data_IF_746289850861
#
_entry.id   IF_746289850861
#
_cell.length_a   1.000
_cell.length_b   1.000
_cell.length_c   1.000
_cell.angle_alpha   90.00
_cell.angle_beta   90.00
_cell.angle_gamma   90.00
#
_symmetry.space_group_name_H-M   'P 1'
#
loop_
_entity.id
_entity.type
_entity.pdbx_description
1 polymer ?
#
# COMPACT_ATOMS: atom_id res chain seq x y z
N UNK A 1 36.48 3.70 3.63
CA UNK A 1 36.90 4.22 4.01
C UNK A 1 36.95 3.43 5.59
N UNK A 2 35.68 2.48 5.57
CA UNK A 2 35.56 1.77 7.13
C UNK A 2 36.77 0.52 6.89
N UNK A 3 36.93 0.16 6.36
CA UNK A 3 37.45 -1.34 6.06
C UNK A 3 36.23 -2.18 5.60
N UNK A 4 35.58 -2.38 5.67
CA UNK A 4 34.04 -2.98 5.18
C UNK A 4 33.87 -3.59 4.05
N UNK A 5 33.19 -4.66 3.83
CA UNK A 5 32.36 -4.91 2.69
C UNK A 5 30.73 -4.75 2.85
N UNK A 6 30.38 -3.90 1.93
CA UNK A 6 29.22 -3.35 2.20
C UNK A 6 28.34 -4.66 0.88
N UNK A 7 27.37 -5.52 1.31
CA UNK A 7 26.69 -6.66 0.37
C UNK A 7 25.06 -5.64 0.26
N UNK A 8 25.09 -6.16 -0.94
CA UNK A 8 24.24 -4.99 -1.73
C UNK A 8 23.31 -6.38 -2.98
N UNK A 9 21.95 -6.30 -3.00
CA UNK A 9 21.08 -6.47 -3.62
C UNK A 9 21.02 -5.45 -4.77
N UNK A 10 21.08 -6.32 -6.51
CA UNK A 10 20.64 -5.43 -7.52
C UNK A 10 19.28 -5.70 -8.02
N UNK A 11 18.45 -4.86 -7.90
CA UNK A 11 17.16 -4.85 -8.23
C UNK A 11 16.80 -5.08 -10.03
N UNK A 12 15.63 -6.32 -10.32
CA UNK A 12 15.85 -6.06 -11.80
C UNK A 12 14.63 -5.75 -11.66
N UNK A 13 13.89 -5.35 -12.96
CA UNK A 13 12.79 -4.87 -13.31
C UNK A 13 12.10 -5.96 -14.19
N UNK A 14 11.25 -6.54 -13.73
CA UNK A 14 10.44 -7.86 -14.45
C UNK A 14 8.73 -7.47 -15.31
N UNK A 15 8.82 -6.56 -15.37
CA UNK A 15 7.87 -5.95 -15.80
C UNK A 15 6.75 -4.46 -15.50
N UNK A 16 7.29 -3.93 -14.37
CA UNK A 16 6.47 -2.97 -13.45
C UNK A 16 6.82 -2.18 -13.20
N UNK A 17 8.01 -1.55 -14.12
CA UNK A 17 8.32 -0.39 -15.03
C UNK A 17 8.85 0.59 -13.63
N UNK A 18 9.54 0.50 -12.67
CA UNK A 18 9.01 1.16 -11.66
C UNK A 18 11.16 1.13 -11.15
N UNK A 19 11.66 0.57 -10.53
CA UNK A 19 13.12 0.65 -10.26
C UNK A 19 13.37 -0.97 -10.64
N UNK A 20 14.77 -1.21 -11.06
CA UNK A 20 15.67 -2.28 -11.20
C UNK A 20 16.18 -2.05 -12.99
N UNK A 21 17.07 -2.72 -12.85
CA UNK A 21 17.64 -2.96 -14.32
C UNK A 21 16.66 -3.48 -15.08
N UNK A 22 16.52 -3.49 -16.77
CA UNK A 22 15.62 -3.85 -17.58
C UNK A 22 15.92 -4.71 -18.53
N UNK A 23 15.99 -6.26 -18.69
CA UNK A 23 16.63 -6.75 -19.26
C UNK A 23 18.31 -7.36 -19.14
N UNK A 24 18.84 -7.78 -20.14
CA UNK A 24 20.25 -8.77 -19.31
C UNK A 24 21.46 -7.62 -19.93
N UNK A 25 21.39 -6.95 -21.27
CA UNK A 25 21.96 -6.09 -21.30
C UNK A 25 22.41 -4.82 -20.63
N UNK A 26 21.68 -4.64 -19.82
CA UNK A 26 21.55 -3.26 -18.68
C UNK A 26 21.84 -4.41 -17.70
N UNK A 27 21.95 -5.43 -16.88
CA UNK A 27 22.02 -6.05 -15.95
C UNK A 27 23.32 -6.33 -15.99
N UNK A 28 24.49 -6.93 -17.19
CA UNK A 28 25.91 -6.84 -17.40
C UNK A 28 26.34 -5.70 -17.56
N UNK A 29 25.84 -4.80 -18.19
CA UNK A 29 26.76 -3.58 -17.72
C UNK A 29 27.30 -2.94 -16.32
N UNK A 30 25.49 -3.13 -15.63
CA UNK A 30 25.88 -2.72 -14.20
C UNK A 30 26.38 -4.35 -12.99
N UNK A 31 26.72 -5.24 -13.82
CA UNK A 31 27.20 -6.02 -13.01
C UNK A 31 29.16 -5.94 -13.48
N UNK A 32 29.09 -5.34 -14.37
CA UNK A 32 30.86 -5.39 -14.83
C UNK A 32 31.15 -3.98 -14.37
N UNK A 33 30.33 -2.95 -13.77
CA UNK A 33 30.68 -1.92 -12.82
C UNK A 33 30.90 -2.42 -11.39
N UNK A 34 30.06 -3.22 -10.78
CA UNK A 34 29.68 -4.24 -9.74
C UNK A 34 31.50 -4.31 -8.83
N UNK A 35 31.91 -5.55 -10.76
CA UNK A 35 33.16 -6.27 -9.92
C UNK A 35 34.45 -4.65 -10.44
N UNK A 36 34.10 -3.76 -10.52
CA UNK A 36 35.36 -2.92 -10.33
C UNK A 36 35.46 -1.94 -9.45
N UNK A 37 33.93 -2.19 -8.16
CA UNK A 37 33.57 -1.98 -7.32
C UNK A 37 34.76 -2.58 -5.88
N UNK A 38 35.62 -2.24 -5.14
CA UNK A 38 36.52 -2.66 -4.25
C UNK A 38 35.75 -2.42 -2.62
N UNK A 39 34.27 -1.90 -2.86
CA UNK A 39 33.83 -1.54 -1.75
C UNK A 39 32.12 -2.17 -1.05
N UNK A 40 31.68 -3.14 -2.44
CA UNK A 40 30.69 -3.63 -2.33
C UNK A 40 30.73 -5.24 -2.55
N UNK A 41 29.78 -5.91 -1.70
CA UNK A 41 29.81 -7.26 -2.61
C UNK A 41 28.30 -7.78 -3.45
N UNK A 42 28.04 -8.34 -4.35
CA UNK A 42 26.53 -8.59 -5.14
C UNK A 42 26.50 -9.85 -4.02
N UNK A 43 25.56 -9.79 -3.15
CA UNK A 43 24.94 -10.72 -2.65
C UNK A 43 23.56 -11.74 -2.98
N UNK A 44 22.66 -10.74 -3.71
CA UNK A 44 21.10 -11.06 -4.11
C UNK A 44 21.34 -10.28 -5.30
N UNK A 45 19.64 -10.74 -6.00
CA UNK A 45 19.12 -9.76 -6.79
C UNK A 45 17.54 -9.57 -6.21
N UNK A 46 16.61 -8.61 -6.65
CA UNK A 46 15.82 -8.33 -6.33
C UNK A 46 14.71 -8.04 -7.22
N UNK A 47 13.37 -8.21 -6.77
CA UNK A 47 12.54 -7.80 -7.87
C UNK A 47 11.41 -6.69 -7.51
N UNK A 48 10.40 -6.53 -7.94
CA UNK A 48 8.80 -5.76 -7.05
C UNK A 48 8.39 -5.74 -8.66
N UNK A 49 6.75 -6.53 -7.90
CA UNK A 49 5.85 -6.26 -8.80
C UNK A 49 4.20 -5.76 -7.84
N UNK A 50 3.06 -5.22 -8.79
CA UNK A 50 2.09 -5.43 -7.64
C UNK A 50 2.17 -3.45 -7.31
N UNK A 51 3.00 -2.93 -7.30
CA UNK A 51 3.31 -1.39 -8.04
C UNK A 51 2.68 -0.45 -9.07
N UNK A 52 3.63 0.20 -9.25
CA UNK A 52 3.57 1.10 -10.58
C UNK A 52 2.71 0.67 -11.58
N UNK A 53 3.38 -0.72 -12.02
CA UNK A 53 2.76 -0.99 -13.63
C UNK A 53 1.38 -2.02 -12.89
N UNK A 54 1.10 -2.29 -11.78
CA UNK A 54 -0.04 -3.04 -11.31
C UNK A 54 0.65 -4.48 -11.42
N UNK A 55 1.54 -5.04 -12.19
CA UNK A 55 1.68 -6.22 -12.62
C UNK A 55 1.33 -7.52 -11.26
N UNK A 56 0.78 -8.51 -12.01
CA UNK A 56 0.84 -9.42 -10.89
C UNK A 56 2.22 -10.32 -11.06
N UNK A 57 2.24 -11.08 -9.74
CA UNK A 57 3.54 -11.90 -9.66
C UNK A 57 3.03 -13.11 -10.09
N UNK A 58 3.75 -14.24 -11.12
CA UNK A 58 4.03 -14.70 -12.07
C UNK A 58 5.16 -15.95 -11.49
N UNK A 59 4.75 -16.82 -11.98
CA UNK A 59 6.17 -18.39 -12.23
C UNK A 59 7.06 -17.76 -12.97
N UNK A 60 6.83 -16.99 -14.18
CA UNK A 60 7.35 -16.91 -15.62
C UNK A 60 8.05 -15.19 -15.07
N UNK A 61 7.51 -14.47 -14.27
CA UNK A 61 8.01 -13.02 -14.06
C UNK A 61 8.98 -13.23 -12.60
N UNK A 62 8.45 -14.46 -12.05
CA UNK A 62 9.68 -14.60 -10.68
C UNK A 62 10.88 -15.43 -11.18
N UNK A 63 10.68 -16.16 -11.85
CA UNK A 63 12.05 -17.50 -12.52
C UNK A 63 13.16 -17.02 -13.56
N UNK A 64 12.71 -15.08 -13.90
CA UNK A 64 13.52 -14.33 -14.79
C UNK A 64 14.45 -14.36 -13.41
N UNK A 65 14.56 -13.86 -12.47
CA UNK A 65 15.89 -13.90 -11.80
C UNK A 65 16.42 -14.74 -10.96
N UNK A 66 15.75 -16.30 -10.75
CA UNK A 66 16.75 -17.29 -11.36
C UNK A 66 17.56 -17.88 -11.87
N UNK A 67 16.86 -17.05 -13.45
CA UNK A 67 17.51 -17.75 -15.03
C UNK A 67 18.86 -16.41 -14.86
N UNK A 68 18.62 -15.48 -13.88
CA UNK A 68 19.53 -14.20 -13.91
C UNK A 68 20.99 -14.46 -12.99
N UNK A 69 20.19 -14.95 -11.77
CA UNK A 69 21.23 -15.32 -10.88
C UNK A 69 22.43 -16.49 -11.13
N UNK A 70 22.15 -16.94 -12.33
CA UNK A 70 22.51 -18.91 -12.67
C UNK A 70 23.35 -18.14 -13.74
N UNK A 71 23.24 -17.02 -14.44
CA UNK A 71 24.07 -16.59 -15.49
C UNK A 71 25.25 -15.91 -14.94
N UNK A 72 24.60 -15.05 -13.91
CA UNK A 72 25.71 -13.96 -13.60
C UNK A 72 26.76 -14.82 -12.49
N UNK A 73 26.10 -15.66 -11.83
CA UNK A 73 27.08 -16.80 -11.01
C UNK A 73 28.44 -17.64 -12.32
N UNK A 74 27.67 -17.72 -13.20
CA UNK A 74 28.40 -18.54 -14.51
C UNK A 74 29.36 -17.25 -14.90
N UNK A 75 28.96 -16.87 -15.42
CA UNK A 75 29.41 -15.60 -16.19
C UNK A 75 31.10 -14.94 -15.77
N UNK A 76 30.36 -14.11 -14.70
CA UNK A 76 31.15 -13.26 -13.39
C UNK A 76 31.27 -13.81 -12.64
N UNK A 77 31.32 -14.85 -12.19
CA UNK A 77 31.39 -15.47 -10.51
C UNK A 77 31.29 -14.22 -9.82
N UNK A 78 30.22 -14.30 -9.77
CA UNK A 78 29.11 -13.96 -8.59
C UNK A 78 28.87 -14.84 -7.49
N UNK A 79 28.10 -14.88 -6.16
CA UNK A 79 27.98 -15.52 -5.01
C UNK A 79 26.56 -15.19 -4.98
N UNK A 80 25.69 -15.31 -5.87
CA UNK A 80 24.51 -14.88 -5.67
C UNK A 80 23.47 -15.60 -5.07
N UNK A 81 23.24 -15.42 -3.32
CA UNK A 81 22.51 -16.58 -2.82
C UNK A 81 21.25 -15.94 -2.36
N UNK A 82 20.61 -14.53 -2.20
CA UNK A 82 19.51 -14.25 -2.01
C UNK A 82 18.90 -13.64 -3.23
N UNK A 83 17.26 -14.32 -3.34
CA UNK A 83 16.57 -14.06 -4.68
C UNK A 83 15.15 -13.33 -4.17
N UNK A 84 15.44 -12.33 -4.13
CA UNK A 84 14.27 -11.68 -3.44
C UNK A 84 12.58 -11.91 -4.52
N UNK A 85 12.17 -12.27 -4.19
CA UNK A 85 10.67 -12.53 -5.44
C UNK A 85 9.80 -11.86 -5.29
N UNK A 86 9.78 -10.51 -4.75
CA UNK A 86 8.64 -8.98 -4.83
C UNK A 86 8.57 -9.03 -3.18
N UNK A 87 7.50 -8.36 -2.67
CA UNK A 87 6.41 -8.11 -1.68
C UNK A 87 5.36 -9.19 -1.75
N UNK A 88 4.44 -8.18 -0.32
CA UNK A 88 3.07 -9.29 0.00
C UNK A 88 2.36 -9.74 -1.10
N UNK A 89 1.95 -9.33 -2.34
CA UNK A 89 1.06 -9.85 -3.72
C UNK A 89 1.82 -11.30 -3.61
N UNK A 90 3.18 -11.36 -3.58
CA UNK A 90 3.71 -12.51 -3.90
C UNK A 90 3.68 -14.10 -3.50
N UNK A 91 2.89 -13.60 -1.96
CA UNK A 91 2.81 -14.43 -0.84
C UNK A 91 1.59 -15.92 -1.55
N UNK A 92 0.92 -14.97 -2.39
CA UNK A 92 0.04 -16.17 -3.43
C UNK A 92 0.43 -17.16 -4.03
N UNK A 93 1.56 -17.05 -4.71
CA UNK A 93 2.42 -17.41 -5.41
C UNK A 93 3.12 -19.01 -4.19
N UNK A 94 3.41 -18.37 -3.03
CA UNK A 94 4.18 -19.33 -2.00
C UNK A 94 2.60 -20.18 -1.42
N UNK A 95 2.01 -19.46 -0.96
CA UNK A 95 0.81 -20.34 -0.70
C UNK A 95 0.30 -21.55 -1.66
N UNK A 96 -0.06 -20.98 -2.87
CA UNK A 96 0.07 -22.14 -3.89
C UNK A 96 0.92 -22.85 -4.11
N UNK A 97 2.07 -23.26 -3.67
CA UNK A 97 3.37 -23.58 -4.18
C UNK A 97 3.95 -23.51 -5.39
N UNK A 98 3.39 -22.55 -5.74
CA UNK A 98 3.67 -22.56 -7.69
C UNK A 98 5.82 -21.67 -7.26
N UNK A 99 5.80 -20.57 -6.19
CA UNK A 99 6.68 -19.71 -6.33
C UNK A 99 8.07 -20.64 -7.06
N UNK A 100 9.01 -20.38 -8.03
CA UNK A 100 9.80 -20.86 -8.70
C UNK A 100 11.23 -21.30 -7.80
N UNK A 101 11.92 -22.47 -7.52
CA UNK A 101 12.77 -23.30 -6.65
C UNK A 101 14.14 -21.71 -6.81
N UNK A 102 14.69 -21.43 -5.65
CA UNK A 102 15.56 -20.71 -5.54
C UNK A 102 15.27 -19.49 -4.97
N UNK A 103 13.94 -18.75 -5.43
CA UNK A 103 13.44 -17.30 -4.80
C UNK A 103 13.16 -17.96 -2.95
N UNK A 104 14.07 -17.35 -2.40
CA UNK A 104 13.87 -17.80 -0.58
C UNK A 104 14.15 -16.23 -0.03
N UNK A 105 13.80 -15.25 -0.72
CA UNK A 105 13.42 -14.30 0.01
C UNK A 105 11.83 -13.17 -0.51
N UNK A 106 11.12 -12.60 0.69
CA UNK A 106 10.09 -11.67 -0.01
C UNK A 106 10.12 -10.18 0.98
N UNK A 107 9.75 -9.33 0.32
CA UNK A 107 9.47 -8.38 1.45
C UNK A 107 8.23 -7.74 1.81
N UNK A 108 7.52 -8.39 2.77
CA UNK A 108 6.45 -8.40 3.21
C UNK A 108 5.96 -7.22 4.36
N UNK A 109 5.54 -6.33 4.11
CA UNK A 109 4.75 -5.32 4.74
C UNK A 109 3.85 -4.92 4.68
N UNK A 110 2.66 -4.84 3.50
CA UNK A 110 1.43 -4.65 3.94
C UNK A 110 1.21 -6.21 4.32
N UNK A 111 0.80 -7.22 3.95
CA UNK A 111 0.30 -8.24 4.75
C UNK A 111 0.22 -8.61 6.13
N UNK A 112 1.80 -7.55 6.68
CA UNK A 112 1.87 -7.88 7.94
C UNK A 112 1.14 -6.75 8.97
N UNK A 113 1.26 -6.18 8.52
CA UNK A 113 0.21 -4.95 8.77
C UNK A 113 -1.14 -4.84 8.82
N UNK A 114 -1.07 -5.17 7.71
CA UNK A 114 -3.16 -4.77 7.71
C UNK A 114 -3.60 -5.86 7.03
N UNK A 115 -3.17 -7.15 7.21
CA UNK A 115 -3.66 -9.00 6.27
C UNK A 115 -4.03 -8.52 5.51
N UNK A 116 -3.93 -7.65 4.73
CA UNK A 116 -4.20 -7.56 3.38
C UNK A 116 -3.01 -7.43 2.26
N UNK A 117 -3.22 -8.25 0.81
CA UNK A 117 -2.69 -7.97 -0.33
C UNK A 117 -3.73 -7.05 -1.49
N UNK A 118 -3.24 -6.29 -1.64
CA UNK A 118 -4.10 -4.95 -2.27
C UNK A 118 -4.37 -5.41 -3.60
N UNK A 119 -2.96 -5.85 -4.48
CA UNK A 119 -2.74 -6.02 -5.57
C UNK A 119 -3.51 -7.31 -5.77
N UNK A 120 -3.48 -8.41 -4.95
CA UNK A 120 -4.75 -9.51 -5.24
C UNK A 120 -5.86 -8.98 -4.80
N UNK A 121 -5.99 -8.11 -4.24
CA UNK A 121 -7.50 -7.58 -3.72
C UNK A 121 -8.25 -8.84 -2.93
N UNK A 122 -7.38 -9.23 -2.27
CA UNK A 122 -7.52 -10.27 -1.02
C UNK A 122 -7.34 -10.03 0.55
N UNK A 123 -7.69 -10.38 1.57
CA UNK A 123 -6.86 -10.89 3.04
C UNK A 123 -6.72 -11.76 3.15
N UNK A 124 -5.66 -11.81 3.68
CA UNK A 124 -4.49 -13.02 3.93
C UNK A 124 -5.31 -13.80 5.04
N UNK A 125 -5.28 -15.16 5.32
CA UNK A 125 -6.12 -15.87 5.77
C UNK A 125 -4.94 -15.89 7.18
N UNK A 126 -5.43 -15.71 8.35
CA UNK A 126 -4.46 -16.17 9.90
C UNK A 126 -3.82 -14.79 10.12
N UNK A 127 -4.30 -13.42 9.04
CA UNK A 127 -4.03 -12.38 9.60
C UNK A 127 -4.46 -11.61 10.54
N UNK A 128 -4.67 -10.19 11.19
CA UNK A 128 -4.99 -9.32 11.73
C UNK A 128 -5.42 -8.17 10.24
N UNK A 129 -6.17 -7.93 10.58
CA UNK A 129 -6.96 -6.64 9.66
C UNK A 129 -7.33 -5.48 10.74
N UNK A 130 -7.16 -5.56 11.51
CA UNK A 130 -7.83 -4.54 12.75
C UNK A 130 -6.37 -4.39 13.29
N UNK A 131 -5.15 -4.10 13.46
CA UNK A 131 -3.76 -3.75 13.66
C UNK A 131 -3.88 -2.04 13.83
N UNK A 132 -4.45 -1.13 12.99
CA UNK A 132 -4.36 0.18 12.91
C UNK A 132 -6.06 0.99 12.88
N UNK A 133 -5.98 1.79 13.70
CA UNK A 133 -7.40 2.48 13.96
C UNK A 133 -6.95 3.96 13.44
N UNK A 134 -7.88 4.47 13.10
CA UNK A 134 -7.72 6.35 13.28
C UNK A 134 -9.33 6.41 13.62
N UNK A 135 -9.07 7.20 14.75
CA UNK A 135 -10.22 7.81 15.56
C UNK A 135 -10.41 9.68 15.10
N UNK A 136 -11.84 10.07 14.87
CA UNK A 136 -11.67 11.87 14.64
C UNK A 136 -13.00 11.64 15.89
N UNK A 137 -12.93 13.07 15.70
CA UNK A 137 -13.91 13.36 17.01
C UNK A 137 -15.20 14.11 16.29
N UNK A 138 -16.31 13.46 16.36
CA UNK A 138 -17.51 14.76 15.45
C UNK A 138 -17.25 15.84 16.02
N UNK A 139 -17.66 16.70 15.61
CA UNK A 139 -17.60 18.65 15.64
C UNK A 139 -19.08 19.05 15.02
N UNK A 140 -19.69 18.40 14.29
CA UNK A 140 -21.27 18.74 13.64
C UNK A 140 -22.10 17.28 13.59
N UNK A 141 -23.19 17.49 13.85
CA UNK A 141 -24.01 16.14 13.48
C UNK A 141 -25.11 16.67 13.07
N UNK A 142 -25.46 17.10 11.77
CA UNK A 142 -27.10 17.54 11.13
C UNK A 142 -27.71 16.72 10.12
N UNK A 143 -28.93 16.92 10.09
CA UNK A 143 -29.71 16.05 8.92
C UNK A 143 -29.42 17.21 7.63
N UNK A 144 -29.29 16.58 6.25
CA UNK A 144 -28.78 17.40 5.50
C UNK A 144 -29.45 16.59 4.44
N UNK A 145 -29.61 17.14 3.02
CA UNK A 145 -29.98 16.09 1.59
C UNK A 145 -28.91 15.29 1.29
N UNK A 146 -28.86 14.15 1.11
CA UNK A 146 -27.81 13.67 0.10
C UNK A 146 -27.24 14.21 -1.21
N UNK A 147 -28.07 15.07 -1.58
CA UNK A 147 -27.67 15.48 -3.07
C UNK A 147 -27.35 17.16 -2.39
N UNK A 148 -26.40 17.59 -3.06
CA UNK A 148 -26.13 19.02 -2.70
C UNK A 148 -27.05 20.00 -3.48
N UNK A 149 -26.95 21.04 -3.45
CA UNK A 149 -28.41 22.47 -4.06
C UNK A 149 -27.04 23.06 -4.58
N UNK A 150 -28.06 23.56 -5.81
CA UNK A 150 -27.26 24.74 -6.35
C UNK A 150 -26.60 24.64 -8.26
N UNK A 151 -26.11 25.20 -8.59
CA UNK A 151 -24.92 24.63 -9.88
C UNK A 151 -23.55 24.34 -9.37
N UNK A 152 -23.88 22.93 -10.00
CA UNK A 152 -22.53 22.29 -9.43
C UNK A 152 -21.81 22.45 -10.38
N UNK A 153 -20.24 22.65 -10.41
CA UNK A 153 -19.25 23.39 -10.60
C UNK A 153 -17.83 22.35 -10.54
N UNK A 154 -17.28 21.91 -11.05
CA UNK A 154 -15.37 20.48 -10.78
C UNK A 154 -15.06 20.66 -9.48
N UNK A 155 -14.92 19.40 -8.95
CA UNK A 155 -14.41 18.91 -7.47
C UNK A 155 -12.73 19.86 -7.55
N UNK A 156 -12.11 19.89 -6.55
CA UNK A 156 -10.55 19.89 -6.11
C UNK A 156 -9.87 19.05 -7.29
N UNK A 157 -10.41 18.17 -8.20
CA UNK A 157 -9.25 17.16 -9.05
C UNK A 157 -10.03 17.29 -10.60
N UNK A 158 -11.05 18.40 -10.69
CA UNK A 158 -11.16 19.21 -11.73
C UNK A 158 -12.33 17.93 -12.72
N UNK A 159 -13.06 17.33 -11.75
CA UNK A 159 -14.04 16.39 -12.07
C UNK A 159 -15.85 16.59 -11.41
N UNK A 160 -16.40 16.36 -12.49
CA UNK A 160 -18.39 16.31 -11.95
C UNK A 160 -18.17 15.02 -11.02
N UNK A 161 -18.55 15.64 -9.41
CA UNK A 161 -19.04 14.95 -8.60
C UNK A 161 -20.54 13.79 -8.90
N UNK A 162 -20.39 12.64 -8.49
CA UNK A 162 -22.06 12.09 -8.42
C UNK A 162 -22.88 11.74 -7.28
N UNK A 163 -23.53 12.51 -6.95
CA UNK A 163 -24.24 12.32 -5.73
C UNK A 163 -25.61 11.38 -5.67
N UNK A 164 -25.31 10.24 -5.43
CA UNK A 164 -27.15 10.05 -5.33
C UNK A 164 -28.08 9.97 -4.36
N UNK A 165 -28.77 10.40 -5.03
CA UNK A 165 -30.22 10.89 -3.91
C UNK A 165 -30.75 9.43 -3.42
N UNK A 166 -30.39 9.86 -1.70
CA UNK A 166 -31.02 8.92 -0.68
C UNK A 166 -31.79 9.82 0.35
N UNK A 167 -32.25 10.82 0.01
CA UNK A 167 -33.33 11.96 0.35
C UNK A 167 -32.51 12.71 1.90
N UNK A 168 -32.71 12.68 3.08
CA UNK A 168 -32.41 13.27 4.17
C UNK A 168 -31.51 12.66 5.10
N UNK A 169 -30.70 12.62 5.33
CA UNK A 169 -29.55 11.87 5.66
C UNK A 169 -28.85 12.42 7.32
N UNK A 170 -28.73 11.94 8.14
CA UNK A 170 -28.19 12.04 9.21
C UNK A 170 -26.71 12.70 8.88
N UNK A 171 -25.58 13.02 8.75
CA UNK A 171 -24.36 13.39 8.50
C UNK A 171 -23.55 14.18 9.74
N UNK A 172 -22.46 13.41 9.96
CA UNK A 172 -21.62 13.83 11.01
C UNK A 172 -20.18 14.62 10.36
N UNK A 173 -19.86 15.13 10.65
CA UNK A 173 -18.52 15.83 10.17
C UNK A 173 -17.52 15.92 11.56
N UNK A 174 -16.06 15.06 11.03
CA UNK A 174 -15.32 15.20 11.94
C UNK A 174 -14.35 15.80 11.55
N UNK A 175 -13.30 15.88 12.82
CA UNK A 175 -12.49 17.01 12.96
C UNK A 175 -10.80 16.57 12.40
N UNK A 176 -11.27 15.79 11.22
CA UNK A 176 -10.16 15.32 10.10
C UNK A 176 -10.44 15.24 8.76
N UNK A 177 -9.38 15.41 7.62
CA UNK A 177 -9.72 15.41 6.06
C UNK A 177 -8.51 15.02 5.52
N UNK A 178 -8.73 15.38 4.25
CA UNK A 178 -7.53 15.10 3.31
C UNK A 178 -6.18 15.45 3.18
N UNK A 179 -6.03 16.47 4.46
CA UNK A 179 -4.87 16.88 5.02
C UNK A 179 -3.83 15.77 5.82
N UNK A 180 -4.95 14.89 6.71
CA UNK A 180 -4.29 14.37 7.77
C UNK A 180 -4.23 12.58 7.33
N UNK A 181 -5.48 12.28 6.23
CA UNK A 181 -5.56 11.12 6.03
C UNK A 181 -6.32 10.83 4.78
N UNK A 182 -5.91 9.62 4.05
CA UNK A 182 -6.63 9.26 2.92
C UNK A 182 -7.49 8.32 3.33
N UNK A 183 -8.78 9.61 3.02
CA UNK A 183 -9.70 9.30 3.56
C UNK A 183 -10.97 7.85 2.86
N UNK A 184 -10.61 7.82 0.96
CA UNK A 184 -11.06 6.58 0.75
C UNK A 184 -10.78 5.26 1.24
N UNK A 185 -9.53 5.06 2.11
CA UNK A 185 -8.98 3.77 2.58
C UNK A 185 -9.47 3.49 4.22
N UNK A 186 -10.13 4.32 4.54
CA UNK A 186 -10.93 3.95 6.05
C UNK A 186 -12.35 3.53 5.55
N UNK A 187 -12.22 2.30 6.83
CA UNK A 187 -13.64 2.07 7.00
C UNK A 187 -14.13 2.13 8.00
N UNK A 188 -15.21 2.98 8.39
CA UNK A 188 -15.68 3.36 9.97
C UNK A 188 -16.27 1.67 10.65
N UNK A 189 -16.29 1.68 11.83
CA UNK A 189 -16.33 0.39 12.76
C UNK A 189 -17.36 0.26 13.21
N UNK A 190 -18.50 1.57 13.53
CA UNK A 190 -19.40 1.12 13.85
C UNK A 190 -20.52 1.11 12.37
N UNK A 191 -21.37 -0.37 13.22
CA UNK A 191 -22.50 -0.61 12.61
C UNK A 191 -23.34 0.47 11.84
N UNK A 192 -23.48 0.60 10.28
CA UNK A 192 -24.63 1.69 9.98
C UNK A 192 -24.00 2.66 9.68
N UNK A 193 -22.57 3.32 9.78
CA UNK A 193 -22.25 4.40 9.34
C UNK A 193 -21.19 3.97 7.99
N UNK A 194 -21.14 5.02 7.37
CA UNK A 194 -20.86 4.86 5.90
C UNK A 194 -19.74 6.53 5.72
N UNK A 195 -18.54 5.76 5.09
CA UNK A 195 -17.94 7.13 4.68
C UNK A 195 -18.20 7.76 3.26
N UNK A 196 -18.79 9.11 3.22
CA UNK A 196 -19.49 9.26 2.25
C UNK A 196 -18.69 11.00 1.67
N UNK A 197 -17.21 11.29 1.89
CA UNK A 197 -16.52 12.10 1.12
C UNK A 197 -15.45 13.12 2.33
N UNK A 198 -14.82 13.66 2.12
CA UNK A 198 -14.07 14.40 3.00
C UNK A 198 -13.75 15.99 2.42
N UNK A 199 -13.45 16.89 2.91
CA UNK A 199 -12.83 18.26 2.71
C UNK A 199 -11.34 18.16 3.44
N UNK A 200 -10.54 19.38 3.11
CA UNK A 200 -9.13 19.24 3.52
C UNK A 200 -9.05 19.00 4.64
N UNK A 201 -9.99 19.37 5.56
CA UNK A 201 -10.08 19.19 7.28
C UNK A 201 -10.94 18.33 7.89
N UNK A 202 -11.82 18.49 7.09
CA UNK A 202 -13.21 17.44 7.39
C UNK A 202 -13.23 16.14 6.64
N UNK A 203 -13.36 14.97 7.52
CA UNK A 203 -14.38 13.83 7.17
C UNK A 203 -16.11 14.28 7.48
N UNK A 204 -16.74 13.60 5.91
CA UNK A 204 -17.67 13.52 5.93
C UNK A 204 -18.96 11.70 5.64
N UNK A 205 -19.51 11.71 7.09
CA UNK A 205 -19.73 10.04 7.62
C UNK A 205 -21.63 10.30 7.65
N UNK A 206 -21.62 10.01 6.99
CA UNK A 206 -23.40 9.30 7.26
C UNK A 206 -23.53 8.28 8.12
N UNK A 207 -24.69 8.46 8.83
CA UNK A 207 -24.90 7.85 10.56
C UNK A 207 -26.00 7.68 10.56
N UNK A 208 -26.90 7.70 9.42
CA UNK A 208 -28.05 7.52 9.51
C UNK A 208 -28.67 5.85 9.93
N UNK A 209 -27.89 5.09 9.61
CA UNK A 209 -27.95 3.71 9.81
C UNK A 209 -27.43 3.06 11.58
N UNK A 210 -27.07 4.52 12.22
CA UNK A 210 -26.42 4.34 13.38
C UNK A 210 -27.53 4.21 14.32
N UNK A 211 -28.67 4.36 14.23
CA UNK A 211 -29.69 4.13 14.90
C UNK A 211 -30.11 5.24 16.72
N UNK A 212 -28.93 6.41 16.01
CA UNK A 212 -28.90 7.48 17.07
C UNK A 212 -27.76 7.49 18.23
N UNK A 213 -27.10 6.74 17.66
CA UNK A 213 -25.26 6.47 18.72
C UNK A 213 -25.19 7.45 18.84
N UNK A 214 -24.77 8.12 17.51
CA UNK A 214 -23.61 8.97 17.49
C UNK A 214 -24.22 10.64 18.35
N UNK A 215 -23.44 11.20 18.84
CA UNK A 215 -23.21 12.77 19.58
C UNK A 215 -22.42 13.80 18.81
N UNK A 216 -22.32 14.99 18.95
CA UNK A 216 -21.36 15.85 18.92
C UNK A 216 -20.30 15.28 19.89
N UNK A 217 -18.83 15.58 19.82
CA UNK A 217 -18.38 14.97 21.31
C UNK A 217 -17.65 13.54 20.81
N UNK A 218 -18.36 12.78 20.41
CA UNK A 218 -17.87 11.35 19.88
C UNK A 218 -16.77 11.01 19.32
N UNK A 219 -15.86 10.01 19.36
CA UNK A 219 -14.76 9.52 18.27
C UNK A 219 -15.32 8.42 17.71
N UNK A 220 -15.47 8.99 16.44
CA UNK A 220 -15.51 7.61 15.41
C UNK A 220 -14.35 7.36 15.03
N UNK A 221 -14.77 5.68 15.32
CA UNK A 221 -13.58 4.82 14.86
C UNK A 221 -13.63 3.73 13.57
N UNK A 222 -12.27 4.32 12.80
CA UNK A 222 -12.54 3.70 11.63
C UNK A 222 -11.06 2.63 11.33
N UNK A 223 -11.08 1.54 11.22
CA UNK A 223 -9.80 0.54 10.17
C UNK A 223 -9.36 1.16 8.91
N UNK A 224 -7.97 1.01 9.46
CA UNK A 224 -7.41 1.71 8.16
C UNK A 224 -6.88 0.72 6.98
N UNK A 225 -6.89 1.04 5.92
CA UNK A 225 -5.76 0.53 4.67
C UNK A 225 -5.09 1.07 4.97
N UNK A 226 -3.86 0.90 3.83
CA UNK A 226 -2.59 1.05 3.38
C UNK A 226 -2.59 2.31 3.24
N UNK A 227 -2.94 3.06 2.49
CA UNK A 227 -3.38 4.85 2.40
C UNK A 227 -3.10 5.59 3.23
N UNK A 228 -4.25 5.05 4.07
CA UNK A 228 -4.50 5.68 5.34
C UNK A 228 -3.55 5.34 6.35
N UNK A 229 -2.39 4.50 6.43
CA UNK A 229 -2.14 5.24 7.51
C UNK A 229 -0.83 5.47 7.09
N UNK A 230 -0.22 5.42 5.55
CA UNK A 230 0.94 5.93 5.11
C UNK A 230 0.70 7.84 5.18
N UNK A 231 -0.95 8.42 5.20
CA UNK A 231 -0.69 8.89 4.89
C UNK A 231 -1.30 10.31 6.48
N UNK A 232 -1.69 9.05 7.35
CA UNK A 232 -1.60 9.48 8.77
C UNK A 232 -0.90 9.44 9.91
N UNK A 233 0.49 8.52 9.41
CA UNK A 233 1.75 8.52 10.39
C UNK A 233 2.33 9.70 9.41
N UNK A 234 2.13 10.05 8.54
CA UNK A 234 3.15 11.21 8.08
C UNK A 234 2.83 12.92 8.36
N UNK A 235 1.05 13.04 8.70
CA UNK A 235 0.71 14.00 8.96
C UNK A 235 1.18 14.49 10.47
N UNK A 236 1.24 15.95 10.02
CA UNK A 236 1.92 16.63 11.82
C UNK A 236 0.91 16.78 12.77
N UNK A 237 -0.39 16.68 12.49
CA UNK A 237 -1.70 16.86 12.79
C UNK A 237 -2.02 15.73 13.78
N UNK A 238 -1.64 14.62 12.95
CA UNK A 238 -2.37 12.57 13.79
C UNK A 238 -1.55 12.70 14.77
N UNK A 239 -1.70 12.11 15.79
CA UNK A 239 -1.26 11.91 16.99
C UNK A 239 -1.10 10.21 16.95
N UNK A 240 0.30 9.88 16.65
CA UNK A 240 0.32 8.07 16.60
C UNK A 240 0.03 7.94 18.61
N UNK A 241 0.04 6.06 18.82
CA UNK A 241 -0.53 5.89 20.08
C UNK A 241 -0.33 4.32 19.61
N UNK A 242 0.49 4.01 20.52
CA UNK A 242 0.42 2.59 20.62
C UNK A 242 -0.44 2.10 22.08
N UNK A 243 -1.33 1.38 21.21
CA UNK A 243 -2.55 0.77 22.17
C UNK A 243 -2.62 -0.41 22.81
#
# INVERSE_FOLDING_TARGET
RQGKIHPIMLMVDVGDLREGVFGREQLEEIAGQILDCTGVELVGLGTNVGCYGSILPSVENTQILVELRDFLNEKYGFHIKTLSGGSTCTLKLLEEGRLPAGINHLRVGEGLLYGEDTTGMRFLEGYHTDAFHFKAQVVELRRKPSVPTGEHGRDGKGELPEYPDRGVHLRAICAAGKQDVAWAALTPTLPGAEMIGASSDHLIVDVEGCGGRVRVGDWLDFRCGYMAVLDATTSAYVDVREV
#
